data_IF_219887372442
#
_entry.id   IF_219887372442
#
_cell.length_a   1.000
_cell.length_b   1.000
_cell.length_c   1.000
_cell.angle_alpha   90.00
_cell.angle_beta   90.00
_cell.angle_gamma   90.00
#
_symmetry.space_group_name_H-M   'P 1'
#
loop_
_entity.id
_entity.type
_entity.pdbx_description
1 polymer ?
#
# COMPACT_ATOMS: atom_id res chain seq x y z
N UNK A 1 5.79 59.01 40.31
CA UNK A 1 4.57 58.50 39.91
C UNK A 1 4.04 57.96 38.32
N UNK A 2 4.00 56.68 38.34
CA UNK A 2 3.27 56.00 37.20
C UNK A 2 3.68 56.70 35.91
N UNK A 3 3.79 55.91 34.43
CA UNK A 3 3.97 54.21 34.21
C UNK A 3 4.95 54.03 33.16
N UNK A 4 6.29 53.25 33.46
CA UNK A 4 5.64 51.56 33.02
C UNK A 4 5.39 51.48 31.43
N UNK A 5 6.30 51.33 30.84
CA UNK A 5 6.20 50.90 29.15
C UNK A 5 7.20 49.73 28.58
N UNK A 6 6.03 48.22 28.64
CA UNK A 6 6.56 47.20 28.28
C UNK A 6 6.53 47.09 26.89
N UNK A 7 7.44 46.96 26.03
CA UNK A 7 7.88 46.46 24.68
C UNK A 7 7.20 45.03 24.19
N UNK A 8 6.24 44.46 23.91
CA UNK A 8 5.84 43.60 23.21
C UNK A 8 6.37 43.00 21.92
N UNK A 9 7.26 42.37 21.99
CA UNK A 9 7.67 41.88 20.28
C UNK A 9 6.84 40.77 20.09
N UNK A 10 6.21 40.69 19.12
CA UNK A 10 5.00 40.07 18.69
C UNK A 10 6.03 39.44 17.37
N UNK A 11 6.94 37.81 17.81
CA UNK A 11 6.94 37.29 16.58
C UNK A 11 6.23 36.43 15.52
N UNK A 12 5.78 36.67 14.89
CA UNK A 12 5.00 36.42 13.77
C UNK A 12 5.76 34.94 13.16
N UNK A 13 4.91 34.03 13.43
CA UNK A 13 5.46 32.45 12.64
C UNK A 13 4.65 32.82 11.27
N UNK A 14 5.30 33.01 10.31
CA UNK A 14 4.80 32.67 8.83
C UNK A 14 4.82 30.99 8.87
N UNK A 15 3.39 30.56 8.30
CA UNK A 15 2.80 29.32 8.27
C UNK A 15 3.43 29.27 6.54
N UNK A 16 4.37 28.75 6.09
CA UNK A 16 4.63 28.05 4.66
C UNK A 16 3.60 27.39 4.30
N UNK A 17 2.31 27.54 3.36
CA UNK A 17 1.67 26.69 2.91
C UNK A 17 2.09 26.35 1.82
N UNK A 18 2.56 25.32 1.81
CA UNK A 18 3.63 24.54 0.15
C UNK A 18 2.27 23.94 -0.15
N UNK A 19 1.86 24.22 -1.61
CA UNK A 19 0.68 23.35 -1.93
C UNK A 19 1.04 22.35 -2.47
N UNK A 20 0.43 21.08 -2.05
CA UNK A 20 0.72 19.65 -2.74
C UNK A 20 0.69 20.01 -3.81
N UNK A 21 1.14 19.29 -4.49
CA UNK A 21 2.26 19.13 -6.26
C UNK A 21 1.14 18.46 -6.87
N UNK A 22 0.24 18.57 -7.55
CA UNK A 22 -0.87 17.59 -7.88
C UNK A 22 -0.33 16.98 -9.02
N UNK A 23 0.56 15.36 -8.91
CA UNK A 23 1.09 14.87 -9.44
C UNK A 23 -0.26 14.36 -10.35
N UNK A 24 0.29 14.70 -12.40
CA UNK A 24 -0.76 14.26 -13.44
C UNK A 24 -1.03 12.69 -12.72
N UNK A 25 -1.85 12.85 -12.51
CA UNK A 25 -2.46 11.06 -12.08
C UNK A 25 -1.71 9.92 -13.34
N UNK A 26 -0.52 9.04 -12.44
CA UNK A 26 0.36 8.40 -13.44
C UNK A 26 -0.57 7.37 -13.57
N UNK A 27 -0.62 6.88 -15.08
CA UNK A 27 -1.22 6.18 -15.72
C UNK A 27 -1.13 4.64 -14.96
N UNK A 28 -1.85 4.35 -14.59
CA UNK A 28 -2.23 2.55 -14.69
C UNK A 28 -1.46 1.68 -15.36
N UNK A 29 -0.25 1.27 -14.60
CA UNK A 29 0.43 0.54 -15.58
C UNK A 29 0.73 -0.83 -14.55
N UNK A 30 0.91 -2.25 -14.70
CA UNK A 30 1.72 -3.57 -14.17
C UNK A 30 3.42 -3.31 -13.88
N UNK A 31 3.79 -3.03 -12.78
CA UNK A 31 5.30 -2.95 -12.69
C UNK A 31 5.97 -3.86 -13.14
N UNK A 32 7.05 -4.07 -13.93
CA UNK A 32 7.58 -5.08 -14.87
C UNK A 32 8.32 -6.10 -13.52
N UNK A 33 8.53 -7.46 -13.96
CA UNK A 33 9.14 -8.32 -13.33
C UNK A 33 10.38 -7.52 -12.76
N UNK A 34 10.70 -8.14 -11.48
CA UNK A 34 12.09 -8.07 -11.04
C UNK A 34 12.65 -6.35 -11.09
N UNK A 35 11.48 -5.25 -11.35
CA UNK A 35 12.24 -4.08 -11.15
C UNK A 35 12.01 -3.88 -9.17
N UNK A 36 12.38 -2.64 -9.11
CA UNK A 36 12.48 -2.17 -7.70
C UNK A 36 11.04 -1.65 -6.86
N UNK A 37 10.59 -1.39 -7.99
CA UNK A 37 9.22 -0.88 -7.44
C UNK A 37 8.22 -2.16 -7.41
N UNK A 38 8.03 -3.22 -8.13
CA UNK A 38 7.77 -4.53 -8.00
C UNK A 38 8.13 -5.13 -7.02
N UNK A 39 9.16 -5.07 -6.56
CA UNK A 39 9.89 -5.41 -5.35
C UNK A 39 9.89 -5.35 -4.25
N UNK A 40 9.25 -3.50 -3.80
CA UNK A 40 8.88 -2.78 -2.75
C UNK A 40 7.42 -2.80 -2.73
N UNK A 41 6.48 -2.73 -3.25
CA UNK A 41 5.20 -3.59 -3.57
C UNK A 41 5.02 -4.92 -3.08
N UNK A 42 5.12 -6.01 -3.49
CA UNK A 42 5.30 -7.20 -2.95
C UNK A 42 6.04 -8.11 -1.42
N UNK A 43 7.33 -6.78 -1.54
CA UNK A 43 7.75 -6.72 0.03
C UNK A 43 6.87 -6.04 1.14
N UNK A 44 5.59 -5.30 0.65
CA UNK A 44 5.06 -4.54 1.63
C UNK A 44 4.07 -5.71 1.81
N UNK A 45 3.36 -6.59 0.91
CA UNK A 45 2.15 -7.76 1.20
C UNK A 45 3.27 -8.42 2.23
N UNK A 46 4.60 -9.00 1.67
CA UNK A 46 4.95 -10.06 2.33
C UNK A 46 5.36 -9.44 4.10
N UNK A 47 5.90 -8.10 4.59
CA UNK A 47 5.90 -7.26 5.80
C UNK A 47 4.37 -7.69 6.58
N UNK A 48 3.60 -7.30 5.91
CA UNK A 48 2.07 -7.23 6.08
C UNK A 48 1.49 -8.93 7.04
N UNK A 49 2.02 -9.88 6.17
CA UNK A 49 1.88 -11.41 6.33
C UNK A 49 2.57 -11.71 6.97
N UNK A 50 3.84 -11.09 7.45
CA UNK A 50 4.95 -11.72 8.98
C UNK A 50 6.00 -12.78 7.86
N UNK A 51 5.63 -13.12 6.61
CA UNK A 51 6.23 -13.95 5.69
C UNK A 51 7.55 -13.47 5.68
N UNK A 52 8.77 -15.07 5.42
CA UNK A 52 10.17 -14.70 5.47
C UNK A 52 10.59 -14.68 3.99
N UNK A 53 11.03 -13.46 3.53
CA UNK A 53 11.82 -12.82 2.11
C UNK A 53 12.30 -14.10 1.49
N UNK A 54 13.41 -14.38 2.39
CA UNK A 54 14.15 -15.42 1.80
C UNK A 54 13.39 -17.09 1.16
N UNK A 55 12.38 -17.15 1.77
CA UNK A 55 11.69 -18.57 1.98
C UNK A 55 10.17 -18.38 0.67
N UNK A 56 9.84 -16.81 0.75
CA UNK A 56 8.61 -17.18 0.13
C UNK A 56 8.47 -15.97 -1.32
N UNK A 57 7.55 -16.32 -2.13
CA UNK A 57 7.62 -15.89 -3.31
C UNK A 57 6.08 -15.63 -3.50
N UNK A 58 5.43 -14.64 -4.21
CA UNK A 58 4.18 -14.77 -4.97
C UNK A 58 3.82 -15.49 -6.45
N UNK A 59 3.28 -16.06 -6.51
CA UNK A 59 2.36 -16.11 -7.76
C UNK A 59 1.18 -15.09 -8.25
N UNK A 60 2.04 -13.67 -8.75
CA UNK A 60 0.83 -13.01 -9.14
C UNK A 60 0.03 -13.06 -10.43
N UNK A 61 -1.24 -12.48 -9.57
CA UNK A 61 -2.50 -13.01 -10.47
C UNK A 61 -2.73 -11.66 -11.25
N UNK A 62 -2.49 -10.71 -10.12
CA UNK A 62 -2.85 -9.33 -10.92
C UNK A 62 -2.01 -8.47 -10.13
N UNK A 63 -1.17 -7.43 -10.95
CA UNK A 63 -0.74 -6.43 -9.83
C UNK A 63 -0.88 -4.87 -11.11
N UNK A 64 -1.49 -4.13 -10.27
CA UNK A 64 -1.36 -2.35 -11.35
C UNK A 64 -1.30 -1.34 -10.02
N UNK A 65 -0.45 -0.37 -10.54
CA UNK A 65 0.00 0.63 -9.50
C UNK A 65 -0.57 1.70 -10.44
N UNK A 66 -1.44 2.99 -9.65
CA UNK A 66 -1.99 4.29 -10.39
C UNK A 66 -1.37 4.99 -9.11
N UNK A 67 -0.60 6.51 -9.23
CA UNK A 67 -0.14 7.47 -8.62
C UNK A 67 0.31 6.63 -7.41
N UNK A 68 -0.29 6.78 -5.75
CA UNK A 68 -0.18 6.30 -5.04
C UNK A 68 -0.45 4.78 -4.14
N UNK A 69 -0.93 4.54 -5.23
CA UNK A 69 -1.84 3.21 -4.88
C UNK A 69 -1.78 2.00 -5.95
N UNK A 70 -1.90 0.83 -5.19
CA UNK A 70 -1.74 -0.54 -6.18
C UNK A 70 -2.40 -1.30 -5.42
N UNK A 71 -3.04 -2.51 -6.34
CA UNK A 71 -3.77 -3.22 -5.58
C UNK A 71 -2.75 -4.90 -6.74
N UNK A 72 -3.22 -5.38 -5.50
CA UNK A 72 -2.85 -7.03 -5.81
C UNK A 72 -3.33 -8.52 -5.09
N UNK A 73 -3.40 -9.46 -5.93
CA UNK A 73 -3.92 -10.43 -6.17
C UNK A 73 -2.85 -11.46 -6.29
N UNK A 74 -2.64 -12.78 -5.51
CA UNK A 74 -1.57 -13.92 -5.90
C UNK A 74 -1.65 -14.82 -4.60
N UNK A 75 -1.04 -16.15 -5.24
CA UNK A 75 -0.72 -16.73 -3.74
C UNK A 75 0.99 -16.73 -3.80
N UNK A 76 0.56 -17.23 -2.61
CA UNK A 76 2.33 -17.49 -1.99
C UNK A 76 2.55 -18.41 -2.38
N UNK A 77 3.98 -18.91 -2.89
CA UNK A 77 5.10 -19.88 -3.42
C UNK A 77 5.74 -20.18 -2.60
N UNK A 78 6.85 -21.24 -1.56
CA UNK A 78 7.44 -21.48 -1.06
C UNK A 78 8.85 -22.26 -1.51
N UNK A 79 9.80 -22.21 -1.07
CA UNK A 79 10.75 -23.10 -1.20
C UNK A 79 11.22 -24.05 -0.73
N UNK A 80 11.26 -25.31 -1.22
CA UNK A 80 11.09 -26.40 -1.01
C UNK A 80 12.75 -26.66 -1.10
N UNK A 81 13.27 -28.02 -0.11
CA UNK A 81 14.97 -28.08 0.23
C UNK A 81 15.39 -29.05 -1.01
N UNK A 82 14.85 -29.34 -1.74
CA UNK A 82 15.01 -29.74 -3.02
C UNK A 82 15.57 -28.65 -4.35
N UNK A 83 15.24 -27.45 -3.83
CA UNK A 83 15.35 -26.48 -4.62
C UNK A 83 14.37 -26.03 -5.62
N UNK A 84 13.03 -26.76 -5.34
CA UNK A 84 11.90 -26.29 -6.12
C UNK A 84 10.93 -25.23 -5.14
N UNK A 85 9.85 -25.14 -6.17
CA UNK A 85 8.81 -23.93 -5.72
C UNK A 85 7.70 -24.67 -5.72
N UNK A 86 6.86 -24.46 -4.39
CA UNK A 86 5.64 -24.67 -4.04
C UNK A 86 4.65 -24.04 -3.63
N UNK A 87 3.79 -23.88 -4.49
CA UNK A 87 2.04 -22.68 -4.36
C UNK A 87 1.54 -23.50 -2.94
N UNK A 88 1.43 -22.95 -2.36
CA UNK A 88 0.54 -22.65 -1.06
C UNK A 88 -0.70 -22.68 -1.27
N UNK A 89 -1.72 -23.17 -0.25
CA UNK A 89 -3.25 -22.51 -0.18
C UNK A 89 -3.30 -21.44 0.42
N UNK A 90 -2.28 -20.69 0.68
CA UNK A 90 -2.07 -19.15 0.88
C UNK A 90 -2.65 -17.82 0.02
N UNK A 91 -3.99 -17.52 -0.49
CA UNK A 91 -4.48 -16.77 -1.48
C UNK A 91 -4.04 -15.28 -0.39
N UNK A 92 -3.85 -14.25 -1.63
CA UNK A 92 -3.86 -12.88 -1.07
C UNK A 92 -4.86 -11.81 -2.46
N UNK A 93 -5.48 -11.22 -1.05
CA UNK A 93 -6.01 -9.73 -2.36
C UNK A 93 -5.43 -8.70 -1.13
N UNK A 94 -4.71 -6.99 -1.63
CA UNK A 94 -4.54 -6.42 -1.23
C UNK A 94 -4.80 -4.62 -2.00
N UNK A 95 -5.35 -3.75 -1.00
CA UNK A 95 -4.67 -2.50 -1.75
C UNK A 95 -3.20 -1.89 -1.08
N UNK A 96 -2.58 -1.50 -1.43
CA UNK A 96 -1.43 -0.68 -0.66
C UNK A 96 -1.71 0.83 -1.62
N UNK A 97 -1.41 1.61 -0.53
CA UNK A 97 -1.21 3.01 -0.30
C UNK A 97 0.63 3.01 -0.21
N UNK A 98 1.06 4.48 -0.79
CA UNK A 98 2.56 4.78 -0.58
C UNK A 98 2.19 5.54 -0.03
N UNK A 99 2.65 5.84 1.56
CA UNK A 99 2.68 6.67 2.73
C UNK A 99 4.46 6.74 3.21
N UNK A 100 4.21 8.05 2.55
CA UNK A 100 5.81 8.71 2.48
C UNK A 100 7.02 8.26 2.20
N UNK A 101 7.80 7.27 2.80
CA UNK A 101 8.80 6.99 2.10
C UNK A 101 8.60 5.45 1.52
N UNK A 102 7.42 4.47 1.94
CA UNK A 102 7.29 3.14 1.74
C UNK A 102 5.72 2.85 1.47
N UNK A 103 5.86 1.68 0.69
CA UNK A 103 4.18 0.96 0.17
C UNK A 103 3.71 0.32 1.96
N UNK A 104 2.28 0.38 1.74
CA UNK A 104 1.80 0.15 3.26
C UNK A 104 0.63 -0.71 2.76
N UNK A 105 0.34 -1.58 3.20
CA UNK A 105 -1.28 -2.21 3.42
C UNK A 105 -1.89 -1.46 3.74
N UNK A 106 -3.07 -1.33 3.17
CA UNK A 106 -4.47 -0.58 3.49
C UNK A 106 -5.46 -1.54 3.66
N UNK A 107 -5.93 -2.64 3.03
CA UNK A 107 -6.60 -3.35 3.74
C UNK A 107 -6.06 -4.74 2.94
N UNK A 108 -6.20 -5.77 3.51
CA UNK A 108 -5.83 -7.07 3.33
C UNK A 108 -6.90 -8.02 3.68
N UNK A 109 -7.03 -8.93 3.01
CA UNK A 109 -7.46 -10.61 2.60
C UNK A 109 -7.03 -11.76 2.46
N UNK A 110 -6.87 -12.76 2.93
CA UNK A 110 -6.21 -14.36 2.60
C UNK A 110 -7.31 -15.19 2.66
N UNK A 111 -6.70 -16.38 1.91
CA UNK A 111 -7.43 -17.67 2.20
C UNK A 111 -5.94 -18.61 2.50
N UNK A 112 -6.23 -19.76 3.46
CA UNK A 112 -6.98 -19.76 4.43
C UNK A 112 -7.30 -18.44 5.36
N UNK A 113 -8.33 -18.21 5.72
CA UNK A 113 -8.84 -16.75 6.18
C UNK A 113 -8.46 -17.26 7.88
N UNK A 114 -8.13 -16.51 8.67
CA UNK A 114 -8.70 -16.41 9.96
C UNK A 114 -9.96 -15.93 9.73
N UNK A 115 -10.91 -16.22 10.71
CA UNK A 115 -12.17 -15.59 10.73
C UNK A 115 -12.63 -14.16 10.85
N UNK A 116 -11.27 -13.23 11.44
CA UNK A 116 -11.29 -11.95 11.61
C UNK A 116 -10.78 -11.08 10.14
N UNK A 117 -10.77 -12.01 9.07
CA UNK A 117 -10.72 -11.23 7.73
C UNK A 117 -11.74 -11.84 6.84
N UNK A 118 -13.44 -11.71 7.14
CA UNK A 118 -13.87 -12.29 5.99
C UNK A 118 -13.99 -11.32 4.63
N UNK A 119 -14.43 -11.98 3.55
CA UNK A 119 -14.42 -10.99 2.20
C UNK A 119 -15.54 -10.12 2.05
N UNK A 120 -16.04 -10.82 2.24
CA UNK A 120 -17.21 -9.30 2.62
C UNK A 120 -16.64 -7.88 2.99
N UNK A 121 -16.08 -8.12 4.47
CA UNK A 121 -15.65 -7.14 4.72
C UNK A 121 -14.56 -6.41 4.10
N UNK A 122 -13.85 -7.27 3.73
CA UNK A 122 -12.81 -6.67 2.58
C UNK A 122 -13.24 -5.57 1.32
N UNK A 123 -13.81 -6.41 0.91
CA UNK A 123 -14.79 -5.50 -0.50
C UNK A 123 -15.60 -4.55 0.17
N UNK A 124 -16.39 -4.56 1.77
CA UNK A 124 -17.15 -3.42 1.73
C UNK A 124 -15.91 -2.10 2.09
N UNK A 125 -14.90 -2.66 2.72
CA UNK A 125 -13.17 -1.52 2.84
C UNK A 125 -13.30 -1.07 1.49
N UNK A 126 -12.62 -1.93 0.59
CA UNK A 126 -12.24 -1.84 -1.03
C UNK A 126 -12.88 -0.77 -1.34
N UNK A 127 -14.87 -0.65 -1.56
CA UNK A 127 -15.75 -0.28 -2.10
C UNK A 127 -15.45 1.47 -1.34
N UNK A 128 -15.31 1.48 -0.25
CA UNK A 128 -15.19 2.75 0.71
C UNK A 128 -13.90 3.37 0.34
N UNK A 129 -12.61 2.98 -0.14
CA UNK A 129 -11.35 3.34 -0.68
C UNK A 129 -11.31 3.84 -1.71
N UNK A 130 -12.29 2.42 -3.09
CA UNK A 130 -12.50 3.96 -4.17
C UNK A 130 -13.09 4.83 -4.18
N UNK A 131 -14.32 4.75 -3.48
CA UNK A 131 -14.89 5.91 -3.79
C UNK A 131 -14.28 7.08 -2.93
N UNK A 132 -13.48 7.48 -1.51
CA UNK A 132 -13.15 8.15 -0.98
C UNK A 132 -11.95 8.59 -1.74
N UNK A 133 -11.23 7.85 -2.20
CA UNK A 133 -10.10 7.97 -3.20
C UNK A 133 -10.10 8.40 -4.94
N UNK A 134 -11.06 8.23 -5.13
CA UNK A 134 -11.04 8.33 -6.50
C UNK A 134 -10.42 7.39 -7.41
N UNK A 135 -10.23 6.22 -6.90
CA UNK A 135 -9.20 4.82 -7.35
C UNK A 135 -9.53 4.87 -8.70
N UNK A 136 -8.55 4.59 -9.95
CA UNK A 136 -8.83 4.21 -11.25
C UNK A 136 -9.34 3.15 -11.10
N UNK A 137 -10.59 2.31 -12.08
CA UNK A 137 -11.34 1.31 -12.51
C UNK A 137 -10.35 0.16 -12.94
N UNK A 138 -9.34 0.31 -13.86
CA UNK A 138 -8.01 -0.36 -14.06
C UNK A 138 -7.08 -0.73 -13.02
N UNK A 139 -7.05 -0.41 -11.65
CA UNK A 139 -6.50 -1.02 -10.73
C UNK A 139 -6.56 -2.40 -10.54
N UNK A 140 -7.76 -2.72 -10.47
CA UNK A 140 -8.74 -3.79 -10.11
C UNK A 140 -8.93 -4.94 -11.55
N UNK A 141 -8.98 -6.44 -10.99
CA UNK A 141 -9.18 -6.96 -12.25
C UNK A 141 -10.84 -6.87 -12.66
#
# INVERSE_FOLDING_TARGET
MTPGRRLFLATSLALVWRPARADKAAATHTPPPGTPERTALLGAVRRALRLNPGASRFNVFHLRRAGNWAYFEGNEVIALDNRSWQETDLTVKALLVHSGSAWRVEVLWTLPGNDRFALAAFEQRLATLRQTHHLPGELFP
#
